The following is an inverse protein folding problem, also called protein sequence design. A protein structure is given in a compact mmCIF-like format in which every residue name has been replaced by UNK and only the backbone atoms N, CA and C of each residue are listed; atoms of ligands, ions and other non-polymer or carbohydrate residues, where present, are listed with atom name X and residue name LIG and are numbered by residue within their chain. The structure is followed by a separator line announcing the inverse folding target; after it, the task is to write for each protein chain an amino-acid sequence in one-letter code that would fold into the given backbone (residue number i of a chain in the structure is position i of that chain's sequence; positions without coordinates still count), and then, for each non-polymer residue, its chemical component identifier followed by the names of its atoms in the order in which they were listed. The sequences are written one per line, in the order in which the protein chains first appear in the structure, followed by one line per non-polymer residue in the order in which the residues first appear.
data_IF_684381195610
#
_entry.id   IF_684381195610
#
_cell.length_a   1.000
_cell.length_b   1.000
_cell.length_c   1.000
_cell.angle_alpha   90.00
_cell.angle_beta   90.00
_cell.angle_gamma   90.00
#
_symmetry.space_group_name_H-M   'P 1'
#
loop_
_entity.id
_entity.type
_entity.pdbx_description
1 polymer ?
#
# COMPACT_ATOMS: atom_id res chain seq x y z
N UNK A 1 -51.46 5.62 0.24
CA UNK A 1 -49.86 5.46 0.26
C UNK A 1 -49.32 5.66 1.62
N UNK A 2 -48.91 4.16 1.74
CA UNK A 2 -48.38 3.59 2.82
C UNK A 2 -46.87 4.26 3.11
N UNK A 3 -46.74 4.96 4.42
CA UNK A 3 -45.97 4.98 4.82
C UNK A 3 -45.22 4.16 5.42
N UNK A 4 -44.03 3.71 5.03
CA UNK A 4 -43.01 2.18 5.46
C UNK A 4 -42.48 3.45 6.56
N UNK A 5 -43.08 2.67 8.29
CA UNK A 5 -42.57 2.90 9.54
C UNK A 5 -41.14 1.89 9.95
N UNK A 6 -40.31 2.88 9.89
CA UNK A 6 -39.06 2.35 9.95
C UNK A 6 -39.10 2.02 11.36
N UNK A 7 -38.74 1.28 12.40
CA UNK A 7 -38.96 -0.11 13.20
C UNK A 7 -37.76 0.93 14.42
N UNK A 8 -38.06 1.15 15.93
CA UNK A 8 -37.17 1.51 16.14
C UNK A 8 -35.93 1.02 16.39
N UNK A 9 -35.80 -0.42 16.41
CA UNK A 9 -35.12 -1.04 17.05
C UNK A 9 -33.94 -0.69 15.74
N UNK A 10 -34.64 -0.84 14.43
CA UNK A 10 -33.40 -0.28 13.13
C UNK A 10 -32.40 0.82 13.57
N UNK A 11 -33.33 2.24 13.84
CA UNK A 11 -33.46 3.25 14.32
C UNK A 11 -31.92 3.10 15.01
N UNK A 12 -31.94 2.89 16.50
CA UNK A 12 -31.04 2.43 17.86
C UNK A 12 -29.63 1.74 16.73
N UNK A 13 -29.84 0.66 16.16
CA UNK A 13 -28.93 -0.74 15.61
C UNK A 13 -28.07 0.32 14.28
N UNK A 14 -28.40 0.96 13.67
CA UNK A 14 -27.76 2.30 12.88
C UNK A 14 -26.55 2.60 13.50
N UNK A 15 -27.77 3.85 14.64
CA UNK A 15 -26.78 5.05 15.42
C UNK A 15 -25.71 4.36 16.28
N UNK A 16 -25.63 2.65 16.41
CA UNK A 16 -24.88 2.24 17.12
C UNK A 16 -23.98 2.04 16.57
N UNK A 17 -23.93 1.52 14.80
CA UNK A 17 -23.13 0.90 14.43
C UNK A 17 -22.25 2.40 13.33
N UNK A 18 -23.12 3.83 13.58
CA UNK A 18 -22.37 5.00 13.54
C UNK A 18 -21.52 5.23 13.97
N UNK A 19 -22.12 5.52 15.49
CA UNK A 19 -21.10 5.85 16.65
C UNK A 19 -19.92 5.19 16.82
N UNK A 20 -19.71 3.32 16.75
CA UNK A 20 -18.68 2.53 16.65
C UNK A 20 -17.68 3.12 15.35
N UNK A 21 -18.30 3.39 14.09
CA UNK A 21 -17.27 3.72 13.05
C UNK A 21 -17.15 5.24 12.93
N UNK A 22 -17.92 6.14 13.84
CA UNK A 22 -16.89 7.56 13.86
C UNK A 22 -15.91 7.69 14.89
N UNK A 23 -15.87 6.37 15.54
CA UNK A 23 -14.47 5.64 16.51
C UNK A 23 -13.37 4.96 16.11
N UNK A 24 -13.86 4.73 14.67
CA UNK A 24 -12.47 3.62 14.47
C UNK A 24 -11.23 4.59 13.16
N UNK A 25 -10.54 5.19 14.11
CA UNK A 25 -9.48 5.50 13.45
C UNK A 25 -8.71 5.19 11.87
N UNK A 26 -8.85 5.64 10.94
CA UNK A 26 -8.53 5.12 9.62
C UNK A 26 -7.02 5.38 9.55
N UNK A 27 -5.81 3.93 9.47
CA UNK A 27 -4.59 4.21 8.98
C UNK A 27 -3.84 4.19 8.38
N UNK A 28 -3.44 4.98 7.29
CA UNK A 28 -2.65 5.26 6.08
C UNK A 28 -0.97 4.81 6.41
N UNK A 29 -0.57 4.41 5.59
CA UNK A 29 0.60 4.29 5.51
C UNK A 29 1.09 4.29 4.04
N UNK A 30 1.83 5.90 4.04
CA UNK A 30 2.35 6.52 2.83
C UNK A 30 3.93 5.63 2.63
N UNK A 31 4.45 4.93 1.51
CA UNK A 31 5.58 3.75 1.45
C UNK A 31 6.02 4.71 0.25
N UNK A 32 7.10 5.80 0.51
CA UNK A 32 7.93 6.25 -0.60
C UNK A 32 9.06 5.25 -0.69
N UNK A 33 8.85 5.23 -2.19
CA UNK A 33 10.12 3.91 -2.66
C UNK A 33 11.24 5.61 -3.40
N UNK A 34 10.99 6.35 -3.57
CA UNK A 34 11.65 7.66 -3.91
C UNK A 34 12.98 8.30 -3.56
N UNK A 35 14.49 8.09 -4.19
CA UNK A 35 15.21 8.28 -3.10
C UNK A 35 15.61 10.19 -3.46
N UNK A 36 14.91 11.05 -4.23
CA UNK A 36 15.09 12.20 -4.42
C UNK A 36 14.60 12.85 -2.87
N UNK A 37 16.05 14.25 -2.88
CA UNK A 37 16.05 14.89 -2.07
C UNK A 37 14.59 15.75 -2.64
N UNK A 38 14.51 16.63 -3.79
CA UNK A 38 13.74 17.26 -4.53
C UNK A 38 12.21 16.23 -4.80
N UNK A 39 10.91 16.78 -4.42
CA UNK A 39 9.66 16.21 -4.60
C UNK A 39 9.64 15.66 -6.18
N UNK A 40 9.50 14.59 -6.04
CA UNK A 40 8.90 14.12 -7.68
C UNK A 40 7.70 13.99 -8.13
N UNK A 41 7.27 14.09 -9.09
CA UNK A 41 6.24 13.81 -9.81
C UNK A 41 5.18 12.78 -8.88
N UNK A 42 5.57 11.49 -8.53
CA UNK A 42 4.87 10.51 -7.99
C UNK A 42 4.74 11.17 -6.14
N UNK A 43 5.62 11.70 -6.04
CA UNK A 43 4.80 12.76 -4.80
C UNK A 43 4.44 13.64 -4.60
N UNK A 44 4.50 14.39 -5.76
CA UNK A 44 3.29 15.27 -5.28
C UNK A 44 1.87 14.65 -5.94
N UNK A 45 1.76 13.89 -6.82
CA UNK A 45 0.62 13.42 -6.97
C UNK A 45 -0.09 12.49 -5.51
N UNK A 46 0.85 11.96 -4.79
CA UNK A 46 0.66 11.43 -3.50
C UNK A 46 0.14 12.28 -2.53
N UNK A 47 0.49 13.44 -2.26
CA UNK A 47 0.58 14.52 -1.54
C UNK A 47 -0.55 14.92 -1.72
N UNK A 48 -1.38 15.04 -3.06
CA UNK A 48 -2.62 15.25 -3.51
C UNK A 48 -3.61 14.36 -3.20
N UNK A 49 -3.45 13.08 -3.23
CA UNK A 49 -4.77 12.17 -2.44
C UNK A 49 -4.62 11.79 -1.20
N UNK A 50 -3.51 12.29 -0.58
CA UNK A 50 -3.96 11.66 0.77
C UNK A 50 -4.40 12.80 1.66
N UNK A 51 -3.85 14.43 1.02
CA UNK A 51 -4.06 15.49 1.53
C UNK A 51 -5.68 15.58 1.73
N UNK A 52 -6.25 15.16 0.36
CA UNK A 52 -7.73 15.15 0.02
C UNK A 52 -8.42 13.76 0.80
N UNK A 53 -7.58 12.81 1.47
CA UNK A 53 -8.34 11.60 1.43
C UNK A 53 -8.57 12.07 3.40
N UNK A 54 -7.27 12.86 3.71
CA UNK A 54 -7.31 12.83 5.11
C UNK A 54 -8.75 14.04 5.01
N UNK A 55 -9.17 15.43 4.36
CA UNK A 55 -9.39 16.32 4.14
C UNK A 55 -11.20 15.32 4.57
N UNK A 56 -11.43 14.13 3.89
CA UNK A 56 -12.91 13.61 3.47
C UNK A 56 -12.93 12.71 4.89
N UNK A 57 -11.91 12.29 5.58
CA UNK A 57 -11.85 11.01 6.72
C UNK A 57 -10.93 11.73 8.09
N UNK A 58 -12.23 12.59 8.31
CA UNK A 58 -11.13 13.39 9.53
C UNK A 58 -10.92 12.81 10.72
N UNK A 59 -10.80 10.97 10.94
CA UNK A 59 -10.40 10.88 11.79
C UNK A 59 -9.02 9.99 11.41
N UNK A 60 -8.55 10.34 10.14
CA UNK A 60 -7.54 9.42 8.93
C UNK A 60 -6.33 10.09 9.86
N UNK A 61 -4.96 8.88 10.36
CA UNK A 61 -3.49 9.05 10.38
C UNK A 61 -2.88 8.75 9.53
N UNK A 62 -2.25 9.33 9.38
CA UNK A 62 -0.82 9.33 8.07
C UNK A 62 0.21 9.09 8.80
N UNK A 63 0.98 7.94 8.75
CA UNK A 63 2.37 7.23 8.34
C UNK A 63 3.12 7.20 7.32
N UNK A 64 4.53 7.98 7.57
CA UNK A 64 5.43 8.07 6.88
C UNK A 64 6.51 6.71 6.62
N UNK A 65 6.61 6.38 5.56
CA UNK A 65 7.71 5.41 5.56
C UNK A 65 8.75 5.61 4.03
N UNK A 66 9.81 6.22 4.64
CA UNK A 66 10.59 6.27 3.58
C UNK A 66 11.87 5.50 3.39
N UNK A 67 11.51 4.69 2.13
CA UNK A 67 12.30 3.26 2.05
C UNK A 67 13.90 2.90 2.25
N UNK A 68 14.21 4.42 1.51
CA UNK A 68 15.73 5.39 1.55
C UNK A 68 16.15 5.45 3.03
N UNK A 69 15.82 5.71 3.89
CA UNK A 69 15.59 5.94 5.23
C UNK A 69 15.66 5.11 6.23
N UNK A 70 14.50 4.06 5.57
CA UNK A 70 14.24 2.86 6.77
C UNK A 70 15.27 2.11 6.62
N UNK A 71 15.93 1.13 7.68
CA UNK A 71 16.38 -0.02 7.78
C UNK A 71 15.86 -0.99 7.20
N UNK A 72 16.51 -1.63 6.26
CA UNK A 72 15.62 -2.68 5.75
C UNK A 72 16.17 -4.16 5.42
N UNK A 73 15.84 -5.66 5.73
CA UNK A 73 16.82 -6.39 5.55
C UNK A 73 16.65 -7.16 4.46
N UNK A 74 17.61 -7.39 3.34
CA UNK A 74 17.44 -8.50 2.61
C UNK A 74 17.24 -9.84 2.98
N UNK A 75 16.58 -10.91 2.29
CA UNK A 75 16.35 -12.15 2.00
C UNK A 75 17.99 -12.62 2.23
N UNK A 76 18.55 -13.01 3.44
CA UNK A 76 20.49 -13.69 3.17
C UNK A 76 20.36 -15.13 3.61
N UNK A 77 20.99 -15.86 3.66
CA UNK A 77 21.76 -16.62 4.24
C UNK A 77 21.01 -16.55 5.61
N UNK A 78 21.89 -15.88 6.84
CA UNK A 78 21.23 -15.81 7.99
C UNK A 78 19.72 -15.81 8.08
N UNK A 79 19.01 -14.77 7.58
CA UNK A 79 17.83 -14.63 7.54
C UNK A 79 16.54 -15.79 7.22
N UNK A 80 17.67 -16.68 6.03
CA UNK A 80 16.69 -18.26 5.90
C UNK A 80 16.84 -19.12 7.14
N UNK A 81 18.32 -19.05 7.30
CA UNK A 81 18.62 -20.22 8.33
C UNK A 81 17.79 -19.88 9.75
N UNK A 82 16.99 -18.69 10.17
CA UNK A 82 16.61 -17.72 11.17
C UNK A 82 15.04 -18.37 11.14
N UNK A 83 14.27 -18.43 10.12
CA UNK A 83 13.33 -19.12 9.62
C UNK A 83 13.30 -20.55 10.14
N UNK A 84 14.41 -21.55 9.55
CA UNK A 84 14.62 -22.63 9.92
C UNK A 84 14.77 -22.72 11.42
N UNK A 85 15.87 -22.26 12.19
CA UNK A 85 15.65 -22.28 13.66
C UNK A 85 14.24 -21.85 14.34
N UNK A 86 13.18 -21.04 13.69
CA UNK A 86 12.17 -20.73 14.80
C UNK A 86 11.82 -21.80 14.55
N UNK A 87 11.66 -22.53 13.70
CA UNK A 87 10.68 -23.59 13.17
C UNK A 87 11.10 -24.86 14.36
N UNK A 88 12.19 -25.26 14.18
CA UNK A 88 13.21 -26.17 15.38
C UNK A 88 12.96 -25.78 16.91
N UNK A 89 12.52 -24.98 17.09
CA UNK A 89 12.72 -24.42 18.46
C UNK A 89 14.04 -23.61 19.01
N UNK A 90 15.17 -24.30 17.94
CA UNK A 90 16.76 -23.32 17.76
C UNK A 90 16.90 -21.95 18.70
N UNK A 91 17.57 -21.47 19.38
CA UNK A 91 17.96 -20.13 19.70
C UNK A 91 18.62 -19.32 18.24
N UNK A 92 18.29 -18.23 18.35
CA UNK A 92 19.17 -17.77 17.10
C UNK A 92 20.46 -16.88 18.08
N UNK A 93 21.66 -16.49 17.21
CA UNK A 93 22.60 -15.34 17.20
C UNK A 93 21.80 -13.72 17.48
N UNK A 94 22.87 -13.15 18.22
CA UNK A 94 22.57 -11.44 17.62
C UNK A 94 21.96 -11.11 16.73
N UNK A 95 22.90 -11.44 15.70
CA UNK A 95 23.02 -10.74 14.09
C UNK A 95 21.90 -11.58 13.42
N UNK A 96 21.26 -12.45 13.64
CA UNK A 96 20.12 -13.11 13.02
C UNK A 96 18.85 -12.64 14.00
N UNK A 97 18.98 -12.21 14.97
CA UNK A 97 17.81 -11.72 15.99
C UNK A 97 17.54 -10.55 15.43
N UNK A 98 18.46 -9.87 15.20
CA UNK A 98 18.38 -8.08 14.37
C UNK A 98 17.74 -8.22 13.18
N UNK A 99 18.40 -8.69 12.43
CA UNK A 99 17.69 -8.99 11.10
C UNK A 99 16.58 -9.54 11.25
N UNK A 100 15.71 -10.78 11.94
CA UNK A 100 14.55 -11.02 11.61
C UNK A 100 13.49 -9.57 12.49
N UNK A 101 14.25 -9.32 13.13
CA UNK A 101 13.32 -8.22 13.99
C UNK A 101 13.12 -7.07 12.90
N UNK A 102 13.85 -6.81 12.14
CA UNK A 102 14.09 -5.48 11.64
C UNK A 102 12.88 -5.95 10.21
N UNK A 103 12.69 -7.11 10.10
CA UNK A 103 11.67 -7.89 8.77
C UNK A 103 10.61 -7.47 9.75
N UNK A 104 10.25 -7.94 11.29
CA UNK A 104 8.98 -8.34 11.48
C UNK A 104 8.65 -6.53 12.07
N UNK A 105 9.53 -5.98 12.62
CA UNK A 105 9.29 -4.58 12.48
C UNK A 105 7.97 -4.18 11.27
N UNK A 106 8.81 -4.08 10.08
CA UNK A 106 7.83 -3.69 8.82
C UNK A 106 7.02 -4.00 8.70
N UNK A 107 7.06 -5.86 8.97
CA UNK A 107 5.48 -6.12 8.93
C UNK A 107 4.30 -5.77 9.85
N UNK A 108 4.73 -5.91 11.07
CA UNK A 108 3.56 -5.08 11.85
C UNK A 108 3.26 -3.70 11.61
N UNK A 109 4.04 -3.00 11.26
CA UNK A 109 3.55 -1.43 10.70
C UNK A 109 2.76 -1.80 9.46
N UNK A 110 3.28 -2.78 8.47
CA UNK A 110 2.23 -2.78 7.25
C UNK A 110 0.62 -3.36 7.99
N UNK A 111 0.57 -4.10 9.11
CA UNK A 111 -0.47 -5.59 9.27
C UNK A 111 -1.23 -4.30 10.17
N UNK A 112 -0.74 -2.90 10.91
CA UNK A 112 -1.18 -2.17 11.62
C UNK A 112 -2.13 -0.97 10.64
N UNK A 113 -1.94 -1.43 9.53
CA UNK A 113 -2.56 0.03 8.53
C UNK A 113 -4.09 -0.28 7.96
N UNK A 114 -4.45 0.36 7.41
CA UNK A 114 -5.67 0.26 6.67
C UNK A 114 -6.09 0.36 4.70
N UNK A 115 -4.60 1.53 5.11
CA UNK A 115 -4.61 2.10 3.41
C UNK A 115 -3.58 2.11 3.19
N UNK A 116 -2.97 1.21 2.31
CA UNK A 116 -1.39 1.34 1.52
C UNK A 116 -1.17 2.38 0.30
N UNK A 117 -0.28 3.04 0.38
CA UNK A 117 -0.34 4.14 -0.54
C UNK A 117 1.48 3.74 -0.86
N UNK A 118 1.28 3.29 -2.34
CA UNK A 118 3.19 2.66 -2.81
C UNK A 118 3.29 3.97 -3.73
N UNK A 119 4.61 5.01 -3.61
CA UNK A 119 4.54 5.98 -4.38
C UNK A 119 5.79 5.58 -4.59
N UNK A 120 5.93 5.47 -6.28
CA UNK A 120 7.04 5.00 -6.86
C UNK A 120 7.39 5.45 -7.81
N UNK A 121 8.83 5.75 -8.46
CA UNK A 121 9.02 5.92 -9.75
C UNK A 121 9.06 4.60 -10.63
N UNK A 122 9.06 4.88 -11.53
CA UNK A 122 9.37 3.82 -12.87
C UNK A 122 10.77 3.62 -13.49
N UNK A 123 11.87 3.01 -13.04
CA UNK A 123 12.85 2.47 -13.52
C UNK A 123 13.34 1.16 -14.14
N UNK A 124 13.41 0.78 -15.26
CA UNK A 124 14.23 -0.35 -16.27
C UNK A 124 12.74 -0.92 -16.12
N UNK A 125 11.68 -0.55 -16.45
CA UNK A 125 10.40 -1.58 -16.49
C UNK A 125 10.34 -1.78 -14.97
N UNK A 126 10.37 -1.49 -13.75
CA UNK A 126 10.29 -1.62 -12.23
C UNK A 126 9.86 -0.66 -11.67
N UNK A 127 9.98 -0.88 -10.21
CA UNK A 127 9.51 0.55 -9.17
C UNK A 127 11.57 -0.28 -8.99
N UNK A 128 12.03 0.76 -7.85
CA UNK A 128 13.35 0.77 -7.00
C UNK A 128 13.08 -0.63 -6.61
N UNK A 129 14.76 -1.13 -6.60
CA UNK A 129 14.97 -2.54 -5.62
C UNK A 129 14.51 -2.41 -4.18
N UNK A 130 14.64 -1.07 -3.36
CA UNK A 130 14.68 -1.04 -1.81
C UNK A 130 12.95 -1.21 -1.70
N UNK A 131 12.22 -0.94 -2.72
CA UNK A 131 10.65 -1.14 -2.79
C UNK A 131 10.47 -3.43 -2.43
N UNK A 132 11.38 -3.54 -3.54
CA UNK A 132 11.48 -5.13 -3.24
C UNK A 132 11.50 -5.94 -1.97
N UNK A 133 13.07 -5.27 -1.50
CA UNK A 133 13.78 -5.46 -0.42
C UNK A 133 12.12 -5.22 0.88
N UNK A 134 11.46 -4.31 0.64
CA UNK A 134 10.47 -4.17 1.53
C UNK A 134 9.28 -4.91 1.54
N UNK A 135 9.25 -5.33 0.21
CA UNK A 135 7.89 -6.62 0.33
C UNK A 135 8.30 -8.00 0.55
N UNK A 136 9.52 -8.01 0.50
CA UNK A 136 10.15 -9.87 0.82
C UNK A 136 9.99 -9.62 2.52
N UNK A 137 9.98 -8.32 3.03
CA UNK A 137 9.51 -8.08 4.66
C UNK A 137 8.11 -8.58 4.89
N UNK A 138 7.22 -8.19 3.99
CA UNK A 138 5.75 -8.53 3.90
C UNK A 138 5.23 -10.24 3.66
N UNK A 139 6.09 -10.78 2.97
CA UNK A 139 6.04 -12.30 2.30
C UNK A 139 6.23 -13.57 3.69
N UNK A 140 5.06 -13.25 5.09
CA UNK A 140 5.95 -14.28 5.79
C UNK A 140 4.67 -15.26 5.71
N UNK A 141 4.99 -16.82 6.05
CA UNK A 141 4.36 -17.42 5.89
C UNK A 141 3.52 -17.85 7.16
N UNK A 142 2.04 -17.79 7.18
CA UNK A 142 1.39 -17.96 8.49
C UNK A 142 0.88 -16.50 9.02
N UNK A 143 1.70 -15.63 8.33
CA UNK A 143 1.36 -14.47 9.00
C UNK A 143 0.12 -13.35 7.62
N UNK A 144 1.00 -13.58 6.39
CA UNK A 144 0.49 -12.43 5.19
C UNK A 144 0.04 -13.61 4.20
N UNK A 145 0.25 -14.83 4.27
CA UNK A 145 -0.48 -15.58 3.15
C UNK A 145 -0.12 -17.38 3.38
N UNK A 146 -0.61 -18.03 3.57
CA UNK A 146 -0.68 -19.63 4.08
C UNK A 146 -0.33 -20.56 2.84
N UNK A 147 -0.27 -21.94 3.09
CA UNK A 147 -0.13 -22.90 2.06
C UNK A 147 -1.30 -23.62 2.50
N UNK A 148 -2.67 -23.90 1.77
CA UNK A 148 -3.58 -24.67 1.74
C UNK A 148 -3.69 -25.98 0.87
N UNK A 149 -4.39 -26.74 0.69
CA UNK A 149 -4.73 -28.36 -0.49
C UNK A 149 -5.28 -27.53 -1.67
N UNK A 150 -5.81 -26.10 -1.70
CA UNK A 150 -6.18 -25.73 -2.80
C UNK A 150 -5.40 -25.01 -3.41
N UNK A 151 -4.24 -24.14 -2.69
CA UNK A 151 -3.21 -23.37 -3.12
C UNK A 151 -2.77 -22.51 -2.17
N UNK A 152 -1.88 -21.37 -2.85
CA UNK A 152 -1.76 -20.42 -1.63
C UNK A 152 -3.07 -19.62 -1.14
N UNK A 153 -3.22 -18.90 -0.43
CA UNK A 153 -4.29 -18.17 0.75
C UNK A 153 -3.60 -17.05 1.19
N UNK A 154 -4.21 -15.82 0.74
CA UNK A 154 -3.59 -14.75 1.69
C UNK A 154 -4.39 -14.04 3.04
N UNK A 155 -3.46 -13.57 3.45
CA UNK A 155 -4.21 -13.35 5.21
C UNK A 155 -4.77 -12.37 5.61
N UNK A 156 -4.54 -10.96 4.51
CA UNK A 156 -4.47 -10.03 5.05
C UNK A 156 -5.58 -9.45 4.00
N UNK A 157 -6.79 -9.42 4.89
CA UNK A 157 -8.19 -8.79 4.72
C UNK A 157 -8.91 -7.39 5.09
N UNK A 158 -9.59 -6.68 4.43
CA UNK A 158 -10.33 -5.73 4.88
C UNK A 158 -9.18 -4.31 4.74
N UNK A 159 -8.43 -4.66 4.03
CA UNK A 159 -7.50 -3.45 3.77
C UNK A 159 -7.36 -3.13 1.54
N UNK A 160 -6.69 -1.67 1.55
CA UNK A 160 -7.20 -1.30 0.38
C UNK A 160 -5.51 -0.62 0.19
N UNK A 161 -4.93 -0.90 -1.50
CA UNK A 161 -3.92 -0.53 -1.50
C UNK A 161 -3.96 0.53 -2.91
N UNK A 162 -3.45 1.59 -2.73
CA UNK A 162 -3.38 2.34 -3.68
C UNK A 162 -1.88 2.69 -4.59
N UNK A 163 -1.37 2.53 -5.65
CA UNK A 163 0.00 2.91 -6.34
C UNK A 163 0.16 4.13 -7.07
N UNK A 164 0.80 4.80 -6.49
CA UNK A 164 1.29 5.82 -7.45
C UNK A 164 2.26 5.97 -8.24
N UNK A 165 2.60 6.27 -9.33
CA UNK A 165 3.36 6.17 -9.90
C UNK A 165 3.47 7.20 -11.10
N UNK A 166 5.22 7.45 -10.84
CA UNK A 166 5.52 8.21 -12.40
C UNK A 166 6.48 7.73 -12.98
N UNK A 167 5.98 7.79 -14.54
CA UNK A 167 6.69 7.00 -15.49
C UNK A 167 6.85 8.00 -16.56
N UNK A 168 8.53 7.92 -17.02
CA UNK A 168 9.00 9.05 -18.31
C UNK A 168 8.26 8.89 -19.58
N UNK A 169 7.81 7.67 -20.16
CA UNK A 169 7.34 7.15 -21.22
C UNK A 169 6.18 7.06 -21.64
N UNK A 170 5.56 6.02 -22.47
CA UNK A 170 3.73 6.10 -22.25
C UNK A 170 3.79 4.50 -22.19
N UNK A 171 3.10 3.47 -20.93
CA UNK A 171 3.39 1.83 -20.92
C UNK A 171 1.71 1.44 -21.28
N UNK A 172 1.10 2.42 -20.94
CA UNK A 172 -0.67 1.88 -21.17
C UNK A 172 -0.50 1.25 -22.60
N UNK A 173 -1.65 -0.42 -21.62
CA UNK A 173 -1.31 -0.89 -22.98
C UNK A 173 -0.63 -1.65 -23.17
N UNK A 174 1.19 -1.27 -23.17
CA UNK A 174 2.13 -2.33 -23.70
C UNK A 174 2.22 -3.51 -22.92
N UNK A 175 1.89 -4.06 -21.71
CA UNK A 175 2.38 -4.91 -21.06
C UNK A 175 3.68 -5.03 -20.31
N UNK A 176 4.44 -3.98 -20.73
CA UNK A 176 5.46 -3.83 -19.92
C UNK A 176 5.89 -3.27 -18.77
N UNK A 177 4.60 -2.66 -18.46
CA UNK A 177 4.58 -1.59 -17.18
C UNK A 177 4.43 -3.09 -15.81
N UNK A 178 5.47 -3.60 -15.86
CA UNK A 178 5.87 -4.69 -14.91
C UNK A 178 5.81 -4.25 -13.19
N UNK A 179 5.78 -3.26 -12.83
CA UNK A 179 6.28 -2.57 -11.55
C UNK A 179 4.83 -2.30 -11.18
N UNK A 180 3.92 -1.99 -12.36
CA UNK A 180 1.97 -2.03 -11.57
C UNK A 180 1.62 -3.20 -11.40
N UNK A 181 2.19 -4.21 -12.75
CA UNK A 181 1.48 -5.83 -12.43
C UNK A 181 2.13 -6.17 -11.60
N UNK A 182 3.21 -6.28 -10.83
CA UNK A 182 3.98 -6.71 -9.53
C UNK A 182 3.27 -6.39 -8.61
N UNK A 183 2.76 -5.35 -8.51
CA UNK A 183 2.28 -4.69 -7.45
C UNK A 183 1.20 -5.30 -7.00
N UNK A 184 -0.12 -5.34 -8.38
CA UNK A 184 -0.79 -5.72 -7.82
C UNK A 184 -0.91 -6.96 -7.80
N UNK A 185 -0.41 -7.97 -8.18
CA UNK A 185 -0.32 -8.84 -8.06
C UNK A 185 0.35 -9.48 -7.14
N UNK A 186 1.06 -9.07 -5.82
CA UNK A 186 1.60 -9.06 -4.35
C UNK A 186 0.12 -9.28 -3.77
N UNK A 187 0.32 -7.86 -3.93
CA UNK A 187 -1.41 -7.41 -2.88
C UNK A 187 -2.23 -8.27 -3.07
N UNK A 188 -2.65 -8.99 -4.35
CA UNK A 188 -3.33 -10.33 -4.22
C UNK A 188 -3.60 -11.13 -3.74
N UNK A 189 -1.80 -11.18 -3.97
CA UNK A 189 -1.20 -12.58 -3.39
C UNK A 189 -1.57 -12.50 -1.47
N UNK A 190 -1.35 -11.24 -1.14
CA UNK A 190 -1.23 -11.14 0.64
C UNK A 190 -2.93 -10.99 0.95
N UNK A 191 -3.80 -10.84 0.06
CA UNK A 191 -5.32 -11.02 0.41
C UNK A 191 -6.05 -9.45 0.36
N UNK A 192 -4.98 -8.80 -0.16
CA UNK A 192 -5.66 -7.05 -0.59
C UNK A 192 -6.36 -7.43 -1.83
N UNK A 193 -7.80 -7.13 -2.01
CA UNK A 193 -8.54 -7.32 -3.27
C UNK A 193 -8.46 -5.89 -3.75
N UNK A 194 -9.01 -5.00 -2.75
CA UNK A 194 -8.94 -3.49 -3.51
C UNK A 194 -7.69 -2.70 -3.91
N UNK A 195 -7.61 -2.74 -5.06
CA UNK A 195 -6.31 -2.08 -5.40
C UNK A 195 -6.65 -1.19 -6.40
N UNK A 196 -6.26 0.29 -6.44
CA UNK A 196 -6.50 0.83 -7.67
C UNK A 196 -4.79 1.75 -7.44
N UNK A 197 -4.94 2.09 -8.97
CA UNK A 197 -3.28 3.13 -9.41
C UNK A 197 -3.96 4.33 -10.11
N UNK A 198 -2.97 4.98 -9.81
CA UNK A 198 -2.67 6.73 -10.64
C UNK A 198 -1.29 6.94 -11.27
N UNK A 199 -1.10 6.32 -12.25
CA UNK A 199 0.19 6.54 -13.49
C UNK A 199 -0.01 7.71 -13.93
N UNK A 200 0.65 8.40 -13.70
CA UNK A 200 1.02 9.31 -14.28
C UNK A 200 2.68 9.12 -15.52
N UNK A 201 2.02 9.04 -16.30
CA UNK A 201 3.18 8.77 -17.81
C UNK A 201 3.44 9.83 -19.07
N UNK A 202 4.41 9.50 -19.46
CA UNK A 202 4.70 10.50 -20.99
C UNK A 202 5.49 12.03 -20.94
N UNK A 203 4.96 12.24 -19.66
CA UNK A 203 5.85 13.64 -19.57
C UNK A 203 7.25 14.15 -19.92
N UNK A 204 8.37 12.91 -19.75
CA UNK A 204 9.41 12.92 -20.76
C UNK A 204 9.40 12.65 -22.13
N UNK A 205 8.82 12.03 -22.87
CA UNK A 205 8.34 11.25 -23.74
C UNK A 205 8.15 12.88 -24.71
N UNK A 206 7.00 13.49 -24.11
CA UNK A 206 5.89 14.61 -24.40
C UNK A 206 6.20 15.95 -23.40
N UNK A 207 7.55 16.49 -23.42
CA UNK A 207 7.85 17.21 -22.49
C UNK A 207 6.65 18.54 -22.48
N UNK A 208 6.16 19.35 -23.75
CA UNK A 208 5.71 20.30 -24.66
C UNK A 208 4.20 20.07 -23.80
N UNK A 209 3.57 19.19 -23.04
CA UNK A 209 2.87 18.37 -22.44
C UNK A 209 2.79 18.12 -21.02
N UNK A 210 3.64 17.91 -20.74
CA UNK A 210 4.00 17.72 -19.07
C UNK A 210 2.86 18.32 -18.14
N UNK A 211 3.08 19.65 -18.49
CA UNK A 211 2.32 20.58 -17.59
C UNK A 211 0.72 19.66 -17.17
N UNK A 212 0.23 19.70 -18.28
CA UNK A 212 -1.11 19.13 -18.72
C UNK A 212 -1.23 18.12 -18.34
N UNK A 213 -0.48 16.81 -18.33
CA UNK A 213 -0.23 15.30 -18.16
C UNK A 213 0.07 15.45 -16.24
N UNK A 214 0.60 16.48 -16.00
CA UNK A 214 0.90 16.31 -14.44
C UNK A 214 -0.56 17.16 -13.66
N UNK A 215 -1.30 17.78 -14.33
CA UNK A 215 -2.33 18.42 -13.98
C UNK A 215 -3.58 17.04 -13.91
N UNK A 216 -4.08 16.45 -15.45
CA UNK A 216 -4.90 15.39 -15.54
C UNK A 216 -4.59 14.55 -14.40
N UNK A 217 -3.27 14.13 -14.13
CA UNK A 217 -3.11 12.93 -12.98
C UNK A 217 -3.28 13.58 -11.39
N UNK A 218 -2.96 14.68 -11.36
CA UNK A 218 -3.65 15.29 -9.94
C UNK A 218 -4.95 15.27 -10.05
N UNK A 219 -5.95 15.15 -10.90
CA UNK A 219 -7.37 15.55 -10.58
C UNK A 219 -7.92 14.10 -10.59
N UNK A 220 -7.10 13.07 -11.14
CA UNK A 220 -7.02 11.61 -11.17
C UNK A 220 -7.05 11.24 -9.61
N UNK A 221 -5.80 11.65 -8.85
CA UNK A 221 -5.55 11.08 -7.42
C UNK A 221 -6.42 11.76 -6.57
N UNK A 222 -7.43 12.73 -7.03
CA UNK A 222 -7.71 13.55 -6.35
C UNK A 222 -9.86 12.66 -6.55
N UNK A 223 -9.88 12.41 -7.59
CA UNK A 223 -10.93 11.56 -7.49
C UNK A 223 -11.03 10.36 -7.04
N UNK A 224 -9.47 10.00 -7.23
CA UNK A 224 -9.17 8.50 -6.25
C UNK A 224 -9.47 8.76 -4.74
N UNK A 225 -8.78 9.54 -4.30
CA UNK A 225 -9.10 10.03 -2.95
C UNK A 225 -11.20 10.22 -2.41
N UNK A 226 -11.88 10.90 -3.29
CA UNK A 226 -13.00 10.57 -2.70
C UNK A 226 -13.80 9.30 -3.40
N UNK A 227 -13.49 8.29 -4.25
CA UNK A 227 -13.94 6.91 -4.36
C UNK A 227 -13.39 6.25 -3.17
N UNK A 228 -12.46 6.21 -2.38
CA UNK A 228 -12.18 5.96 -1.15
C UNK A 228 -12.69 6.14 0.07
N UNK A 229 -13.13 7.35 0.27
CA UNK A 229 -14.26 7.48 1.23
C UNK A 229 -15.37 7.64 1.00
N UNK A 230 -15.75 6.92 -0.21
CA UNK A 230 -17.61 7.16 -0.52
C UNK A 230 -17.55 5.34 -0.18
N UNK A 231 -16.57 4.47 -0.33
CA UNK A 231 -17.18 3.07 -0.22
C UNK A 231 -16.99 2.56 0.67
N UNK A 232 -17.54 2.71 1.72
CA UNK A 232 -18.14 2.36 2.96
C UNK A 232 -19.77 1.97 3.27
#
# INVERSE_FOLDING_TARGET
MNALKISPKRYHRRKRIDRKREEQQVKILYINANPRNKKSVSEELADVFVTQLKDLESNAQLEYVHLYETELQEIDEEVLASWGKKRSGEPLTESETHKVKVMDDVLEQFLAADVYVFVTPFWNLLFPPRLKTYIDSLCIPGRTFRYTAGGQEGLVEGKRAVHIQAVGGVYKGTGLNFSEDYLREIMRFLGIKEYDSVICEGMSQYPDMADKILQESKEEASQLAHKLARLE
#
